data_IF_048411878283
#
_entry.id   IF_048411878283
#
_cell.length_a   1.000
_cell.length_b   1.000
_cell.length_c   1.000
_cell.angle_alpha   90.00
_cell.angle_beta   90.00
_cell.angle_gamma   90.00
#
_symmetry.space_group_name_H-M   'P 1'
#
loop_
_entity.id
_entity.type
_entity.pdbx_description
1 polymer ?
#
# COMPACT_ATOMS: atom_id res chain seq x y z
N UNK A 1 60.14 -11.26 -26.69
CA UNK A 1 59.08 -11.21 -25.90
C UNK A 1 57.30 -12.15 -26.55
N UNK A 2 57.54 -13.19 -25.21
CA UNK A 2 57.14 -14.91 -25.62
C UNK A 2 55.61 -14.69 -25.30
N UNK A 3 54.59 -14.79 -26.65
CA UNK A 3 53.52 -14.67 -26.37
C UNK A 3 52.91 -16.06 -25.64
N UNK A 4 52.46 -16.17 -24.52
CA UNK A 4 51.70 -17.30 -24.32
C UNK A 4 49.97 -16.99 -24.42
N UNK A 5 50.02 -18.32 -25.14
CA UNK A 5 48.29 -18.37 -25.41
C UNK A 5 47.40 -19.48 -23.93
N UNK A 6 46.09 -18.65 -24.35
CA UNK A 6 45.72 -18.83 -23.50
C UNK A 6 44.84 -20.86 -23.34
N UNK A 7 44.60 -21.38 -22.35
CA UNK A 7 44.23 -22.82 -22.46
C UNK A 7 42.61 -22.31 -22.49
N UNK A 8 41.99 -23.34 -23.81
CA UNK A 8 41.03 -23.62 -24.36
C UNK A 8 40.39 -24.83 -23.35
N UNK A 9 39.49 -24.15 -22.09
CA UNK A 9 38.85 -25.13 -21.37
C UNK A 9 37.74 -25.63 -22.20
N UNK A 10 38.05 -27.16 -22.53
CA UNK A 10 37.07 -27.74 -23.07
C UNK A 10 35.63 -27.73 -21.86
N UNK A 11 34.45 -27.18 -22.41
CA UNK A 11 33.15 -27.73 -21.55
C UNK A 11 33.31 -29.13 -22.15
N UNK A 12 33.28 -29.93 -21.12
CA UNK A 12 32.96 -31.47 -20.79
C UNK A 12 31.04 -31.61 -20.44
N UNK A 13 30.55 -32.09 -21.74
CA UNK A 13 29.46 -32.38 -21.56
C UNK A 13 28.68 -33.04 -20.59
N UNK A 14 27.93 -32.57 -19.74
CA UNK A 14 27.23 -33.15 -18.62
C UNK A 14 26.39 -33.83 -18.59
N UNK A 15 25.96 -34.81 -17.91
CA UNK A 15 25.54 -36.55 -18.06
C UNK A 15 23.94 -36.08 -18.37
N UNK A 16 23.09 -36.19 -19.55
CA UNK A 16 21.80 -36.12 -19.72
C UNK A 16 20.91 -36.23 -18.38
N UNK A 17 20.25 -35.31 -18.12
CA UNK A 17 19.29 -35.62 -17.26
C UNK A 17 18.21 -36.53 -17.55
N UNK A 18 18.05 -37.57 -16.62
CA UNK A 18 17.09 -38.95 -16.90
C UNK A 18 15.55 -38.05 -16.56
N UNK A 19 14.98 -38.56 -17.46
CA UNK A 19 13.38 -37.85 -17.40
C UNK A 19 12.36 -37.96 -16.41
N UNK A 20 11.83 -37.14 -15.79
CA UNK A 20 11.03 -37.29 -15.00
C UNK A 20 9.97 -38.00 -14.91
N UNK A 21 9.92 -39.20 -13.25
CA UNK A 21 8.60 -39.49 -13.45
C UNK A 21 7.29 -38.57 -13.60
N UNK A 22 6.82 -39.04 -14.61
CA UNK A 22 5.19 -38.72 -15.17
C UNK A 22 4.34 -39.13 -13.65
N UNK A 23 4.10 -38.18 -12.91
CA UNK A 23 3.22 -38.72 -11.78
C UNK A 23 1.74 -38.27 -12.69
N UNK A 24 0.76 -39.47 -12.52
CA UNK A 24 -0.30 -39.55 -13.45
C UNK A 24 -1.36 -38.39 -12.27
N UNK A 25 -2.31 -37.31 -12.78
CA UNK A 25 -2.73 -36.38 -12.42
C UNK A 25 -3.77 -37.29 -11.73
N UNK A 26 -3.76 -37.93 -10.65
CA UNK A 26 -5.02 -38.28 -10.02
C UNK A 26 -5.81 -37.23 -9.91
N UNK A 27 -6.66 -36.91 -11.00
CA UNK A 27 -7.92 -35.87 -10.40
C UNK A 27 -9.22 -36.24 -9.48
N UNK A 28 -9.01 -35.62 -8.24
CA UNK A 28 -9.32 -35.93 -6.86
C UNK A 28 -11.07 -34.86 -7.19
N UNK A 29 -12.07 -36.18 -7.54
CA UNK A 29 -13.39 -35.31 -7.40
C UNK A 29 -13.52 -35.18 -6.05
N UNK A 30 -13.24 -33.96 -5.29
CA UNK A 30 -13.39 -33.33 -4.40
C UNK A 30 -12.84 -31.92 -4.10
N UNK A 31 -14.16 -31.26 -4.26
CA UNK A 31 -14.52 -29.98 -4.15
C UNK A 31 -13.83 -29.35 -3.21
N UNK A 32 -12.84 -28.69 -2.72
CA UNK A 32 -12.42 -28.65 -1.92
C UNK A 32 -13.22 -27.34 -0.86
N UNK A 33 -14.17 -27.98 -0.14
CA UNK A 33 -15.32 -26.62 0.96
C UNK A 33 -14.60 -25.43 0.84
N UNK A 34 -14.83 -24.14 -0.11
CA UNK A 34 -14.95 -22.63 0.22
C UNK A 34 -14.77 -22.60 1.37
N UNK A 35 -13.74 -22.34 1.95
CA UNK A 35 -13.71 -22.04 3.42
C UNK A 35 -14.01 -20.21 3.44
N UNK A 36 -15.22 -19.69 4.56
CA UNK A 36 -16.32 -19.15 4.22
C UNK A 36 -14.75 -18.12 4.36
N UNK A 37 -15.11 -16.89 3.34
CA UNK A 37 -14.23 -15.76 4.13
C UNK A 37 -14.44 -15.10 5.41
N UNK A 38 -12.84 -15.28 6.43
CA UNK A 38 -13.47 -14.60 7.69
C UNK A 38 -14.84 -13.29 7.27
N UNK A 39 -15.12 -12.83 8.62
CA UNK A 39 -16.21 -11.56 8.37
C UNK A 39 -15.32 -10.40 8.71
N UNK A 40 -15.59 -9.22 7.43
CA UNK A 40 -14.31 -8.02 7.61
C UNK A 40 -15.11 -7.34 8.92
N UNK A 41 -13.71 -6.84 9.49
CA UNK A 41 -14.00 -6.15 10.75
C UNK A 41 -15.40 -4.47 10.32
N UNK A 42 -16.04 -4.05 11.08
CA UNK A 42 -16.44 -3.75 10.79
C UNK A 42 -15.86 -2.21 10.87
N UNK A 43 -16.14 -1.08 9.94
CA UNK A 43 -15.28 0.34 10.25
C UNK A 43 -15.79 1.00 11.33
N UNK A 44 -14.78 1.41 12.29
CA UNK A 44 -15.50 2.32 13.66
C UNK A 44 -15.08 3.30 13.65
N UNK A 45 -15.70 4.64 14.04
CA UNK A 45 -15.31 6.08 13.76
C UNK A 45 -14.19 6.33 14.03
N UNK A 46 -13.45 7.60 13.93
CA UNK A 46 -11.95 7.98 13.92
C UNK A 46 -12.03 8.34 15.04
N UNK A 47 -10.87 8.12 15.59
CA UNK A 47 -10.81 8.61 17.46
C UNK A 47 -11.00 9.77 17.25
N UNK A 48 -10.93 11.01 18.41
CA UNK A 48 -10.91 12.24 18.54
C UNK A 48 -9.75 12.82 18.39
N UNK A 49 -9.09 14.12 18.56
CA UNK A 49 -7.91 14.30 18.67
C UNK A 49 -6.95 14.10 19.68
N UNK A 50 -8.22 14.40 20.79
CA UNK A 50 -7.31 14.27 22.10
C UNK A 50 -7.14 12.79 22.58
N UNK A 51 -7.82 11.91 22.13
CA UNK A 51 -7.37 10.62 22.29
C UNK A 51 -6.23 9.77 21.09
N UNK A 52 -6.29 10.50 19.87
CA UNK A 52 -5.48 10.43 18.98
C UNK A 52 -3.53 11.21 19.77
N UNK A 53 -3.85 12.19 20.36
CA UNK A 53 -2.37 12.65 21.28
C UNK A 53 -1.80 11.83 22.07
N UNK A 54 -2.89 11.34 22.98
CA UNK A 54 -2.36 10.66 24.36
C UNK A 54 -1.96 9.56 23.63
N UNK A 55 -2.81 8.43 22.68
CA UNK A 55 -2.15 7.24 21.46
C UNK A 55 -0.82 7.61 21.33
N UNK A 56 -0.90 8.77 20.07
CA UNK A 56 0.80 8.70 20.37
C UNK A 56 1.95 8.85 21.20
N UNK A 57 1.62 9.73 22.03
CA UNK A 57 2.36 9.73 23.10
C UNK A 57 3.02 8.29 23.42
N UNK A 58 1.80 7.58 23.63
CA UNK A 58 2.44 6.38 24.68
C UNK A 58 3.10 5.33 23.18
N UNK A 59 2.55 5.65 21.72
CA UNK A 59 3.26 4.38 20.81
C UNK A 59 4.39 5.16 20.73
N UNK A 60 4.79 6.74 21.14
CA UNK A 60 5.99 7.40 20.75
C UNK A 60 7.29 6.65 21.94
N UNK A 61 6.47 6.65 23.20
CA UNK A 61 7.33 5.95 24.05
C UNK A 61 7.14 4.41 24.10
N UNK A 62 6.04 3.64 23.73
CA UNK A 62 6.46 2.71 23.47
C UNK A 62 7.50 1.70 22.23
N UNK A 63 7.66 2.84 21.01
CA UNK A 63 8.42 2.39 20.53
C UNK A 63 9.90 3.40 20.07
N UNK A 64 9.92 3.98 21.19
CA UNK A 64 11.31 4.63 21.57
C UNK A 64 12.35 4.24 20.87
N UNK A 65 12.86 3.37 21.35
CA UNK A 65 14.11 2.59 20.72
C UNK A 65 14.41 2.52 19.37
N UNK A 66 12.82 1.97 18.82
CA UNK A 66 12.84 2.41 17.57
C UNK A 66 12.63 3.18 16.03
N UNK A 67 12.10 4.65 17.63
CA UNK A 67 12.49 5.76 16.83
C UNK A 67 13.73 6.58 16.60
N UNK A 68 14.45 6.38 17.75
CA UNK A 68 15.86 6.91 18.13
C UNK A 68 16.83 6.02 16.78
N UNK A 69 16.80 4.55 16.82
CA UNK A 69 17.23 3.91 15.94
C UNK A 69 17.35 4.04 14.46
N UNK A 70 15.53 4.70 14.16
CA UNK A 70 14.95 4.59 12.51
C UNK A 70 15.57 6.17 12.01
N UNK A 71 17.16 5.82 11.85
CA UNK A 71 17.93 7.37 11.04
C UNK A 71 17.90 6.89 9.53
N UNK A 72 18.07 5.97 8.85
CA UNK A 72 18.17 5.55 7.37
C UNK A 72 16.63 5.35 6.83
N UNK A 73 16.78 5.48 5.55
CA UNK A 73 15.22 5.21 5.05
C UNK A 73 15.08 3.50 4.99
N UNK A 74 16.01 2.38 5.36
CA UNK A 74 15.48 1.16 5.61
C UNK A 74 14.93 1.12 6.98
N UNK A 75 15.86 1.57 8.40
CA UNK A 75 15.40 1.49 9.48
C UNK A 75 13.88 2.32 9.70
N UNK A 76 13.53 3.34 9.38
CA UNK A 76 12.12 3.73 9.06
C UNK A 76 11.28 3.22 8.34
N UNK A 77 11.43 2.28 7.43
CA UNK A 77 10.67 1.53 6.64
C UNK A 77 10.48 0.10 7.35
N UNK A 78 11.21 -0.26 7.95
CA UNK A 78 11.32 -1.48 9.26
C UNK A 78 10.16 -0.83 10.34
N UNK A 79 10.56 0.09 10.73
CA UNK A 79 9.84 0.55 11.87
C UNK A 79 8.04 0.93 11.49
N UNK A 80 7.94 1.43 10.41
CA UNK A 80 6.56 1.27 9.63
C UNK A 80 5.77 0.26 9.41
N UNK A 81 6.53 -0.94 8.98
CA UNK A 81 6.13 -2.33 8.95
C UNK A 81 5.60 -2.61 10.60
N UNK A 82 6.68 -2.14 11.48
CA UNK A 82 6.42 -2.87 12.85
C UNK A 82 5.08 -2.14 13.50
N UNK A 83 4.92 -0.75 12.91
CA UNK A 83 3.47 0.09 13.26
C UNK A 83 2.46 -0.57 12.77
N UNK A 84 2.53 -0.91 11.70
CA UNK A 84 1.70 -1.62 10.87
C UNK A 84 1.24 -3.31 11.28
N UNK A 85 2.30 -3.83 11.61
CA UNK A 85 1.64 -5.09 12.53
C UNK A 85 1.28 -4.90 13.39
N UNK A 86 1.50 -3.81 14.64
CA UNK A 86 1.06 -3.39 15.88
C UNK A 86 -0.13 -3.33 15.80
N UNK A 87 -0.55 -1.95 14.80
CA UNK A 87 -2.33 -1.74 14.51
C UNK A 87 -2.99 -2.75 14.02
N UNK A 88 -3.14 -4.14 14.90
CA UNK A 88 -4.12 -5.14 14.58
C UNK A 88 -5.05 -4.76 15.06
N UNK A 89 -6.45 -5.23 14.98
CA UNK A 89 -7.60 -5.53 15.24
C UNK A 89 -7.74 -5.63 16.65
N UNK A 90 -6.93 -6.15 17.70
CA UNK A 90 -7.19 -5.98 19.42
C UNK A 90 -6.73 -4.87 20.02
N UNK A 91 -6.12 -4.21 19.24
CA UNK A 91 -5.28 -2.83 19.65
C UNK A 91 -6.67 -1.75 19.99
N UNK A 92 -6.71 -1.20 21.20
CA UNK A 92 -7.58 0.11 21.44
C UNK A 92 -7.84 0.87 20.01
N UNK A 93 -8.90 1.62 19.60
CA UNK A 93 -9.42 2.02 18.57
C UNK A 93 -8.24 3.84 18.36
N UNK A 94 -8.10 4.01 19.30
CA UNK A 94 -6.59 5.34 19.22
C UNK A 94 -5.54 4.25 18.81
N UNK A 95 -5.09 3.98 20.30
CA UNK A 95 -3.94 3.22 19.63
C UNK A 95 -3.42 2.94 18.23
N UNK A 96 -4.34 2.14 17.78
CA UNK A 96 -4.34 1.73 16.18
C UNK A 96 -4.51 2.69 15.40
N UNK A 97 -5.20 3.91 15.48
CA UNK A 97 -4.97 4.92 14.68
C UNK A 97 -3.62 5.99 14.73
N UNK A 98 -3.68 5.96 15.82
CA UNK A 98 -1.96 6.76 15.98
C UNK A 98 -0.80 5.56 15.23
N UNK A 99 -0.97 4.66 15.43
CA UNK A 99 0.28 3.37 15.03
C UNK A 99 0.37 3.87 13.39
N UNK A 100 -1.04 3.52 12.82
CA UNK A 100 -1.48 3.12 11.17
C UNK A 100 -0.66 5.02 10.76
N UNK A 101 -1.44 5.89 11.55
CA UNK A 101 -0.85 7.51 11.10
C UNK A 101 1.27 7.36 11.14
N UNK A 102 1.73 7.22 12.33
CA UNK A 102 2.58 7.37 12.73
C UNK A 102 3.59 6.22 11.55
N UNK A 103 3.16 4.79 10.94
CA UNK A 103 3.82 4.11 10.13
C UNK A 103 3.51 4.78 8.67
N UNK A 104 2.28 5.17 8.48
CA UNK A 104 2.09 5.83 7.10
C UNK A 104 3.50 7.15 6.97
N UNK A 105 3.39 8.37 8.09
CA UNK A 105 4.78 9.35 7.71
C UNK A 105 5.41 8.58 7.86
N UNK A 106 6.56 7.26 8.52
CA UNK A 106 7.54 6.67 8.43
C UNK A 106 7.64 6.75 7.07
N UNK A 107 6.75 5.41 6.41
CA UNK A 107 6.61 5.08 5.36
C UNK A 107 6.61 5.99 3.72
N UNK A 108 6.66 7.13 4.40
CA UNK A 108 6.51 8.44 3.33
C UNK A 108 7.81 9.08 3.60
N UNK A 109 8.19 9.41 4.62
CA UNK A 109 10.16 9.65 5.15
C UNK A 109 10.66 8.38 4.64
N UNK A 110 10.33 7.00 4.55
CA UNK A 110 11.13 6.04 4.29
C UNK A 110 11.27 6.18 2.66
N UNK A 111 10.48 6.50 1.87
CA UNK A 111 9.93 6.51 0.34
C UNK A 111 9.66 5.31 0.04
N UNK A 112 9.03 4.43 1.07
CA UNK A 112 8.48 2.69 0.94
C UNK A 112 6.57 2.83 0.48
N UNK A 113 6.52 2.52 -0.54
CA UNK A 113 5.13 2.81 -0.86
C UNK A 113 4.49 1.55 -0.96
N UNK A 114 4.94 0.06 -0.95
CA UNK A 114 4.08 -1.09 -0.11
C UNK A 114 3.94 -0.87 1.21
N UNK A 115 4.71 -0.06 1.96
CA UNK A 115 4.19 0.16 3.52
C UNK A 115 3.62 1.41 3.90
N UNK A 116 3.66 2.62 3.01
CA UNK A 116 2.36 3.66 2.84
C UNK A 116 1.25 2.87 2.13
N UNK A 117 1.20 2.19 1.51
CA UNK A 117 -0.30 1.68 0.84
C UNK A 117 -0.91 0.80 2.01
N UNK A 118 -0.18 -0.47 2.51
CA UNK A 118 -0.33 -0.95 3.40
C UNK A 118 -1.37 -0.54 4.98
N UNK A 119 -0.65 0.45 5.01
CA UNK A 119 -0.91 1.59 6.25
C UNK A 119 -1.99 2.08 6.08
N UNK A 120 -2.34 3.27 4.67
CA UNK A 120 -3.64 3.74 4.05
C UNK A 120 -4.42 2.75 3.99
N UNK A 121 -4.52 1.48 3.63
CA UNK A 121 -5.43 0.76 3.35
C UNK A 121 -6.48 0.09 4.75
N UNK A 122 -4.75 0.04 5.98
CA UNK A 122 -5.71 -0.69 7.14
C UNK A 122 -6.67 0.38 7.66
N UNK A 123 -5.93 1.71 7.37
CA UNK A 123 -6.88 2.61 7.93
C UNK A 123 -8.17 2.85 7.33
N UNK A 124 -8.43 2.97 5.79
CA UNK A 124 -9.81 2.83 5.22
C UNK A 124 -10.59 1.62 6.13
N UNK A 125 -9.98 0.46 5.99
CA UNK A 125 -10.24 -0.66 6.54
C UNK A 125 -10.90 -0.61 8.13
N UNK A 126 -10.37 0.08 9.02
CA UNK A 126 -10.66 0.14 10.43
C UNK A 126 -11.47 1.15 10.57
N UNK A 127 -11.65 2.33 10.01
CA UNK A 127 -12.10 3.21 10.45
C UNK A 127 -13.05 4.50 9.41
N UNK A 128 -14.21 4.31 10.17
CA UNK A 128 -14.65 5.31 9.16
C UNK A 128 -13.66 7.03 9.00
N UNK A 129 -13.11 7.14 7.70
CA UNK A 129 -12.05 8.38 7.17
C UNK A 129 -13.51 9.66 7.09
N UNK A 130 -13.40 10.38 7.85
CA UNK A 130 -14.21 12.19 7.38
C UNK A 130 -12.78 12.70 6.39
N UNK A 131 -13.28 13.64 6.18
CA UNK A 131 -12.57 14.91 4.81
C UNK A 131 -11.38 15.09 5.36
N UNK A 132 -10.75 15.44 6.61
CA UNK A 132 -9.22 16.03 7.26
C UNK A 132 -8.91 14.78 7.15
N UNK A 133 -9.38 13.26 7.59
CA UNK A 133 -8.33 12.51 7.82
C UNK A 133 -8.39 11.52 6.18
N UNK A 134 -9.47 11.30 5.61
CA UNK A 134 -8.76 11.10 4.01
C UNK A 134 -7.89 12.05 3.17
N UNK A 135 -7.81 13.29 3.70
CA UNK A 135 -6.81 14.38 2.93
C UNK A 135 -5.07 13.90 3.31
N UNK A 136 -5.22 13.45 4.44
CA UNK A 136 -3.86 12.92 5.07
C UNK A 136 -3.52 11.97 4.17
N UNK A 137 -4.64 11.01 3.94
CA UNK A 137 -3.99 9.69 3.21
C UNK A 137 -3.71 10.21 1.77
N UNK A 138 -4.61 11.05 0.52
CA UNK A 138 -4.13 11.90 -0.38
C UNK A 138 -3.14 12.33 -0.34
N UNK A 139 -2.32 13.11 0.60
CA UNK A 139 -1.40 13.65 0.59
C UNK A 139 -0.29 12.92 0.67
N UNK A 140 0.02 11.76 2.03
CA UNK A 140 1.03 10.45 1.32
C UNK A 140 0.99 10.06 0.23
N UNK A 141 -0.04 9.92 0.04
CA UNK A 141 -0.17 9.19 -2.13
C UNK A 141 0.60 10.05 -2.88
N UNK A 142 0.22 11.30 -2.77
CA UNK A 142 1.30 12.73 -3.47
C UNK A 142 2.62 12.20 -3.01
N UNK A 143 2.96 12.43 -2.08
CA UNK A 143 4.37 12.23 -1.83
C UNK A 143 5.12 11.54 -1.76
N UNK A 144 4.47 9.88 -1.64
CA UNK A 144 4.70 8.36 -2.45
C UNK A 144 5.11 8.56 -3.79
N UNK A 145 4.11 9.01 -4.65
CA UNK A 145 4.02 9.03 -6.01
C UNK A 145 5.19 10.46 -6.46
N UNK A 146 5.62 10.87 -5.71
CA UNK A 146 6.79 11.47 -6.19
C UNK A 146 8.01 11.03 -6.43
N UNK A 147 8.22 9.94 -5.53
CA UNK A 147 9.81 9.46 -5.46
C UNK A 147 9.63 8.16 -5.84
N UNK A 148 8.29 7.02 -6.09
CA UNK A 148 8.10 6.17 -6.50
C UNK A 148 8.61 5.77 -8.20
N UNK A 149 8.78 4.64 -8.11
CA UNK A 149 9.47 3.88 -9.29
C UNK A 149 8.32 3.59 -9.99
N UNK A 150 8.34 3.62 -11.47
CA UNK A 150 7.25 3.43 -12.35
C UNK A 150 6.72 2.03 -12.06
N UNK A 151 7.29 1.01 -12.05
CA UNK A 151 6.34 -0.52 -10.78
C UNK A 151 5.51 0.18 -10.04
N UNK A 152 6.15 0.93 -9.10
CA UNK A 152 5.41 1.22 -7.40
C UNK A 152 4.64 1.79 -8.30
N UNK A 153 5.04 3.05 -9.26
CA UNK A 153 3.92 3.90 -9.85
C UNK A 153 2.21 3.13 -9.79
N UNK A 154 2.38 2.10 -10.60
CA UNK A 154 1.27 0.94 -10.83
C UNK A 154 0.27 0.57 -9.57
N UNK A 155 1.04 -0.17 -8.77
CA UNK A 155 0.59 -0.43 -6.93
C UNK A 155 0.25 0.97 -6.24
N UNK A 156 0.39 1.87 -6.60
CA UNK A 156 0.08 2.78 -5.98
C UNK A 156 -0.85 3.39 -6.76
N UNK A 157 -1.25 3.63 -8.06
CA UNK A 157 -2.40 3.82 -8.82
C UNK A 157 -3.59 3.24 -8.56
N UNK A 158 -3.60 2.08 -8.36
CA UNK A 158 -4.33 0.62 -7.84
C UNK A 158 -5.38 1.39 -6.54
N UNK A 159 -4.24 1.38 -5.64
CA UNK A 159 -4.56 1.55 -4.12
C UNK A 159 -5.39 3.13 -3.84
N UNK A 160 -4.68 4.16 -5.14
CA UNK A 160 -5.44 5.52 -5.05
C UNK A 160 -7.14 5.11 -5.30
N UNK A 161 -6.90 4.54 -6.38
CA UNK A 161 -8.27 3.95 -7.14
C UNK A 161 -9.17 3.32 -6.34
N UNK A 162 -8.71 2.32 -5.76
CA UNK A 162 -9.39 1.51 -4.80
C UNK A 162 -9.92 2.72 -3.70
N UNK A 163 -9.11 2.89 -3.16
CA UNK A 163 -9.43 4.49 -2.31
C UNK A 163 -10.57 5.19 -2.75
N UNK A 164 -10.34 5.79 -4.14
CA UNK A 164 -11.04 6.73 -4.42
C UNK A 164 -12.63 6.25 -4.98
N UNK A 165 -12.74 4.66 -4.94
CA UNK A 165 -13.98 4.14 -5.31
C UNK A 165 -14.92 4.35 -4.07
N UNK A 166 -13.80 3.87 -2.75
CA UNK A 166 -14.33 3.51 -1.44
C UNK A 166 -14.89 4.87 -0.75
N UNK A 167 -14.53 5.96 -1.29
CA UNK A 167 -14.64 7.46 -0.26
C UNK A 167 -16.16 7.56 -0.35
N UNK A 168 -16.46 7.33 0.54
CA UNK A 168 -18.23 8.02 0.12
C UNK A 168 -18.34 9.09 1.93
N UNK A 169 -18.19 10.00 1.64
CA UNK A 169 -18.01 11.32 2.52
C UNK A 169 -19.03 12.50 2.34
N UNK A 170 -18.98 13.35 3.53
CA UNK A 170 -19.84 14.08 3.10
C UNK A 170 -19.48 15.30 2.18
N UNK A 171 -18.04 15.86 1.75
CA UNK A 171 -17.21 16.65 1.32
C UNK A 171 -16.63 15.73 -0.09
N UNK A 172 -17.35 15.15 -0.56
CA UNK A 172 -16.68 14.50 -1.53
C UNK A 172 -15.86 14.61 -2.60
N UNK A 173 -16.27 16.30 -2.88
CA UNK A 173 -15.85 16.55 -4.42
C UNK A 173 -14.06 16.92 -4.51
N UNK A 174 -13.37 17.44 -3.17
CA UNK A 174 -12.23 17.88 -3.20
C UNK A 174 -11.09 16.44 -3.09
N UNK A 175 -11.56 15.78 -2.01
CA UNK A 175 -10.98 14.14 -2.16
C UNK A 175 -10.87 13.78 -3.19
N UNK A 176 -11.77 13.75 -3.87
CA UNK A 176 -11.96 12.56 -5.44
C UNK A 176 -11.57 12.84 -6.43
N UNK A 177 -11.51 14.47 -6.04
CA UNK A 177 -11.17 15.83 -7.52
C UNK A 177 -9.20 15.61 -7.62
N UNK A 178 -9.03 15.79 -5.80
CA UNK A 178 -7.26 15.07 -5.59
C UNK A 178 -6.56 13.48 -5.79
N UNK A 179 -7.78 13.08 -5.42
CA UNK A 179 -7.24 11.02 -5.77
C UNK A 179 -7.45 10.84 -7.51
N UNK A 180 -8.36 11.65 -8.11
CA UNK A 180 -8.40 11.16 -9.58
C UNK A 180 -7.46 11.81 -10.35
N UNK A 181 -7.16 13.54 -9.83
CA UNK A 181 -5.58 13.78 -9.94
C UNK A 181 -4.18 12.88 -10.27
N UNK A 182 -4.14 12.12 -8.99
CA UNK A 182 -3.33 11.86 -8.36
C UNK A 182 -3.21 10.32 -9.07
N UNK A 183 -4.28 9.79 -9.41
CA UNK A 183 -4.67 8.75 -10.22
C UNK A 183 -4.01 8.61 -11.55
N UNK A 184 -4.73 9.97 -11.99
CA UNK A 184 -4.08 9.99 -13.63
C UNK A 184 -2.24 10.31 -13.58
N UNK A 185 -1.96 11.10 -12.63
CA UNK A 185 -0.46 10.96 -12.36
C UNK A 185 -0.17 9.96 -12.21
N UNK A 186 -0.44 8.85 -11.72
CA UNK A 186 0.25 7.82 -11.14
C UNK A 186 0.37 6.46 -12.98
N UNK A 187 -1.16 6.55 -13.47
CA UNK A 187 -1.50 5.94 -14.51
C UNK A 187 -0.29 6.57 -15.75
N UNK A 188 -0.01 8.09 -15.90
CA UNK A 188 1.03 8.30 -16.64
C UNK A 188 2.46 7.73 -16.51
N UNK A 189 3.02 8.11 -14.94
CA UNK A 189 4.04 7.57 -14.69
C UNK A 189 4.45 6.05 -14.68
N UNK A 190 3.18 5.21 -14.78
CA UNK A 190 3.26 3.79 -14.89
C UNK A 190 3.48 3.01 -16.46
N UNK A 191 2.65 4.15 -16.77
CA UNK A 191 2.62 3.78 -18.26
C UNK A 191 1.11 2.01 -18.48
N UNK A 192 0.66 2.16 -17.53
CA UNK A 192 -0.09 1.03 -17.64
C UNK A 192 -1.30 1.83 -18.43
N UNK A 193 -1.93 0.69 -19.43
CA UNK A 193 -3.11 1.13 -20.04
C UNK A 193 -4.60 0.92 -19.18
N UNK A 194 -4.59 0.13 -18.47
CA UNK A 194 -5.60 -0.03 -17.72
C UNK A 194 -5.66 0.89 -16.79
N UNK A 195 -4.88 1.65 -16.07
CA UNK A 195 -4.90 2.67 -15.32
C UNK A 195 -5.24 3.72 -16.28
N UNK A 196 -4.38 3.78 -17.14
CA UNK A 196 -4.98 5.18 -18.16
C UNK A 196 -6.27 5.29 -18.10
N UNK A 197 -7.17 4.33 -18.24
CA UNK A 197 -8.27 4.42 -18.67
C UNK A 197 -9.27 4.52 -17.69
N UNK A 198 -8.95 3.80 -16.20
CA UNK A 198 -9.79 4.15 -14.74
C UNK A 198 -9.41 5.50 -14.47
N UNK A 199 -8.48 6.24 -14.76
CA UNK A 199 -8.63 7.62 -14.33
C UNK A 199 -9.25 8.16 -14.87
N UNK A 200 -9.37 7.81 -16.18
CA UNK A 200 -10.34 9.05 -17.45
C UNK A 200 -11.61 8.71 -16.84
N UNK A 201 -11.83 7.33 -16.55
CA UNK A 201 -13.45 7.12 -15.86
C UNK A 201 -13.56 7.96 -14.32
N UNK A 202 -12.52 7.81 -14.18
CA UNK A 202 -13.00 8.62 -12.12
C UNK A 202 -12.95 9.95 -12.47
N UNK A 203 -11.87 10.65 -13.24
CA UNK A 203 -12.22 11.96 -13.43
C UNK A 203 -13.44 12.70 -14.18
N UNK A 204 -14.17 11.32 -15.21
CA UNK A 204 -15.38 11.86 -15.41
C UNK A 204 -16.47 11.77 -14.64
N UNK A 205 -16.50 11.00 -13.35
CA UNK A 205 -17.69 10.50 -12.60
C UNK A 205 -17.05 11.81 -11.90
N UNK A 206 -16.38 12.05 -11.52
CA UNK A 206 -15.99 13.58 -10.49
C UNK A 206 -16.43 14.63 -11.48
N UNK A 207 -16.49 15.06 -12.12
CA UNK A 207 -16.89 15.68 -12.97
C UNK A 207 -18.44 16.07 -13.13
N UNK A 208 -19.22 14.86 -13.63
CA UNK A 208 -20.60 14.64 -13.61
C UNK A 208 -21.24 14.84 -12.22
N UNK A 209 -20.43 14.23 -11.25
CA UNK A 209 -21.14 14.72 -9.67
C UNK A 209 -21.11 15.98 -9.34
N UNK A 210 -19.81 16.91 -9.54
CA UNK A 210 -19.62 18.29 -9.53
C UNK A 210 -20.37 18.95 -10.30
N UNK A 211 -20.68 18.83 -11.20
CA UNK A 211 -21.71 19.07 -12.07
C UNK A 211 -23.81 19.26 -11.94
N UNK A 212 -23.95 17.77 -11.28
CA UNK A 212 -24.99 17.88 -10.77
C UNK A 212 -25.11 18.70 -9.17
N UNK A 213 -24.18 18.49 -8.04
CA UNK A 213 -23.69 19.72 -7.05
C UNK A 213 -24.41 21.18 -7.54
N UNK A 214 -24.36 21.79 -8.54
CA UNK A 214 -24.36 23.02 -9.10
C UNK A 214 -26.22 23.56 -9.52
#
# INVERSE_FOLDING_TARGET
MSYSAPAVRQARAGPKPAPLPTNPIIQRPGGVPQAAMPPQPIPVDMPGPADLETAEAEIKARFSAGYAGAKTAQDKSELAEQLVRFASADQPPAARAAALQAALRLAVEAQDVPAGVDAAEKMHRFFKLDTAAALVIVEAYEALLKTAKPADSASLGRAILTFARKAKYPDENTVAEKAASLLGAAAKKSRDPELVKAAKEMAQRVEDKVGQAK
#
